data_IF_273736750836
#
_entry.id   IF_273736750836
#
_cell.length_a   1.000
_cell.length_b   1.000
_cell.length_c   1.000
_cell.angle_alpha   90.00
_cell.angle_beta   90.00
_cell.angle_gamma   90.00
#
_symmetry.space_group_name_H-M   'P 1'
#
loop_
_entity.id
_entity.type
_entity.pdbx_description
1 polymer ?
#
# COMPACT_ATOMS: atom_id res chain seq x y z
N UNK A 1 37.26 19.77 -8.74
CA UNK A 1 36.54 20.01 -8.09
C UNK A 1 35.22 20.25 -9.71
N UNK A 2 35.11 20.98 -10.32
CA UNK A 2 34.13 20.53 -10.85
C UNK A 2 34.37 18.88 -11.65
N UNK A 3 34.45 17.66 -11.46
CA UNK A 3 33.91 16.94 -12.09
C UNK A 3 33.76 16.39 -10.33
N UNK A 4 34.16 16.40 -9.31
CA UNK A 4 33.11 16.40 -8.07
C UNK A 4 31.66 16.58 -8.18
N UNK A 5 31.44 18.14 -8.82
CA UNK A 5 30.19 18.57 -8.59
C UNK A 5 28.89 17.88 -9.85
N UNK A 6 30.28 17.34 -10.63
CA UNK A 6 28.91 17.21 -12.03
C UNK A 6 28.87 15.27 -11.03
N UNK A 7 29.40 14.72 -10.68
CA UNK A 7 29.16 13.26 -10.05
C UNK A 7 28.23 13.54 -8.64
N UNK A 8 27.95 14.72 -8.06
CA UNK A 8 27.30 14.71 -7.29
C UNK A 8 25.75 15.24 -7.71
N UNK A 9 25.76 15.89 -8.64
CA UNK A 9 24.56 16.99 -9.25
C UNK A 9 23.51 15.06 -10.12
N UNK A 10 24.92 14.71 -10.46
CA UNK A 10 24.03 13.26 -11.37
C UNK A 10 23.67 12.31 -10.46
N UNK A 11 24.28 11.99 -9.18
CA UNK A 11 23.68 11.26 -7.96
C UNK A 11 22.34 12.08 -7.43
N UNK A 12 22.22 13.34 -7.38
CA UNK A 12 21.05 13.78 -6.72
C UNK A 12 19.94 13.85 -7.84
N UNK A 13 20.46 13.88 -9.06
CA UNK A 13 19.21 13.83 -9.89
C UNK A 13 19.07 12.16 -10.10
N UNK A 14 19.22 10.97 -9.99
CA UNK A 14 18.91 9.79 -9.99
C UNK A 14 18.23 9.57 -8.69
N UNK A 15 18.91 10.03 -7.07
CA UNK A 15 17.85 9.67 -6.04
C UNK A 15 16.40 9.85 -6.23
N UNK A 16 16.70 11.53 -6.48
CA UNK A 16 14.99 12.13 -7.20
C UNK A 16 14.37 11.69 -7.93
N UNK A 17 15.00 10.48 -8.44
CA UNK A 17 14.39 9.72 -10.28
C UNK A 17 14.03 8.57 -9.51
N UNK A 18 14.03 8.08 -8.07
CA UNK A 18 13.88 6.42 -7.37
C UNK A 18 12.37 6.89 -7.05
N UNK A 19 11.38 6.83 -7.99
CA UNK A 19 10.12 6.83 -8.11
C UNK A 19 9.91 5.08 -7.26
N UNK A 20 9.16 5.31 -5.84
CA UNK A 20 8.38 4.64 -5.43
C UNK A 20 7.70 3.25 -6.38
N UNK A 21 8.07 1.93 -6.68
CA UNK A 21 7.51 0.73 -7.40
C UNK A 21 6.25 1.34 -7.45
N UNK A 22 5.55 1.36 -8.32
CA UNK A 22 4.47 1.29 -8.71
C UNK A 22 3.45 0.54 -8.43
N UNK A 23 2.48 0.90 -7.52
CA UNK A 23 1.61 0.05 -6.89
C UNK A 23 1.12 -0.97 -7.67
N UNK A 24 1.39 -1.69 -8.05
CA UNK A 24 0.78 -3.06 -8.80
C UNK A 24 -0.79 -2.97 -8.45
N UNK A 25 -1.24 -2.69 -9.47
CA UNK A 25 -2.67 -3.10 -9.50
C UNK A 25 -2.89 -4.23 -9.79
N UNK A 26 -3.66 -4.17 -8.71
CA UNK A 26 -4.63 -5.39 -8.37
C UNK A 26 -5.45 -5.48 -9.14
N UNK A 27 -5.33 -5.58 -10.24
CA UNK A 27 -6.46 -5.14 -11.10
C UNK A 27 -6.27 -5.86 -12.84
N UNK A 28 -7.36 -6.91 -12.49
CA UNK A 28 -8.32 -7.23 -13.97
C UNK A 28 -7.38 -8.20 -15.39
N UNK A 29 -6.22 -9.01 -14.89
CA UNK A 29 -6.05 -9.88 -15.84
C UNK A 29 -6.77 -11.28 -15.99
N UNK A 30 -7.70 -11.50 -15.08
CA UNK A 30 -8.97 -12.56 -15.44
C UNK A 30 -10.00 -12.41 -15.92
N UNK A 31 -9.58 -12.15 -17.88
CA UNK A 31 -10.82 -11.93 -18.41
C UNK A 31 -11.57 -13.41 -18.27
N UNK A 32 -12.51 -13.13 -17.00
CA UNK A 32 -14.03 -14.43 -17.30
C UNK A 32 -14.88 -14.16 -18.13
N UNK A 33 -15.24 -14.76 -18.85
CA UNK A 33 -16.57 -14.92 -20.04
C UNK A 33 -17.55 -14.40 -18.68
N UNK A 34 -18.26 -13.38 -19.02
CA UNK A 34 -19.24 -13.07 -17.79
C UNK A 34 -20.46 -13.20 -18.56
N UNK A 35 -21.20 -14.49 -17.87
CA UNK A 35 -22.02 -15.05 -18.37
C UNK A 35 -22.90 -15.41 -17.49
N UNK A 36 -22.86 -15.60 -16.20
CA UNK A 36 -23.49 -16.04 -15.02
C UNK A 36 -23.20 -14.51 -13.80
N UNK A 37 -24.50 -14.73 -13.44
CA UNK A 37 -24.45 -13.57 -12.50
C UNK A 37 -23.95 -14.19 -11.60
N UNK A 38 -22.76 -13.97 -10.79
CA UNK A 38 -22.37 -14.35 -9.73
C UNK A 38 -22.40 -13.27 -8.35
N UNK A 39 -23.54 -13.84 -7.62
CA UNK A 39 -24.10 -13.41 -6.73
C UNK A 39 -23.15 -13.15 -5.50
N UNK A 40 -22.74 -11.78 -5.22
CA UNK A 40 -21.65 -11.76 -4.30
C UNK A 40 -22.28 -11.34 -2.95
N UNK A 41 -22.41 -12.28 -1.74
CA UNK A 41 -23.03 -11.90 -0.64
C UNK A 41 -22.06 -10.49 0.20
N UNK A 42 -22.36 -9.34 0.66
CA UNK A 42 -21.79 -8.23 1.24
C UNK A 42 -21.04 -9.03 2.40
N UNK A 43 -19.17 -9.03 2.86
CA UNK A 43 -18.36 -9.06 3.33
C UNK A 43 -18.42 -8.40 4.50
N UNK A 44 -18.56 -8.67 5.71
CA UNK A 44 -18.43 -7.74 6.96
C UNK A 44 -17.39 -7.91 7.39
N UNK A 45 -16.45 -6.43 7.88
CA UNK A 45 -15.94 -6.34 8.70
C UNK A 45 -15.41 -7.17 10.09
N UNK A 46 -16.24 -7.94 10.59
CA UNK A 46 -16.27 -9.06 11.24
C UNK A 46 -15.96 -10.54 11.25
N UNK A 47 -16.23 -10.72 9.76
CA UNK A 47 -15.73 -11.77 8.97
C UNK A 47 -13.95 -11.54 8.68
N UNK A 48 -13.31 -10.01 7.83
CA UNK A 48 -12.00 -10.19 7.72
C UNK A 48 -11.05 -9.80 8.95
N UNK A 49 -11.65 -9.40 9.86
CA UNK A 49 -10.82 -8.86 11.45
C UNK A 49 -9.95 -10.15 11.02
N UNK A 50 -10.17 -11.15 11.72
CA UNK A 50 -9.36 -12.04 12.45
C UNK A 50 -8.36 -12.81 11.51
N UNK A 51 -8.66 -12.32 9.66
CA UNK A 51 -7.37 -12.50 9.01
C UNK A 51 -6.27 -11.23 9.32
N UNK A 52 -7.13 -9.88 9.44
CA UNK A 52 -5.95 -9.20 9.51
C UNK A 52 -5.03 -9.20 11.09
N UNK A 53 -5.86 -9.41 12.12
CA UNK A 53 -5.45 -9.37 13.31
C UNK A 53 -4.07 -10.95 13.44
N UNK A 54 -4.22 -11.76 12.60
CA UNK A 54 -3.34 -13.27 12.87
C UNK A 54 -2.26 -12.87 11.54
N UNK A 55 -2.51 -12.24 10.32
CA UNK A 55 -1.20 -12.37 9.11
C UNK A 55 -0.67 -10.68 9.60
N UNK A 56 -1.66 -9.72 9.62
CA UNK A 56 -0.95 -8.59 9.22
C UNK A 56 -1.10 -7.26 10.22
N UNK A 57 -1.11 -7.80 11.65
CA UNK A 57 -1.15 -6.28 12.72
C UNK A 57 0.52 -6.77 13.12
N UNK A 58 0.87 -7.88 13.10
CA UNK A 58 2.26 -7.98 13.80
C UNK A 58 3.04 -6.89 13.14
N UNK A 59 2.53 -6.80 11.54
CA UNK A 59 3.36 -5.37 10.85
C UNK A 59 3.01 -3.73 10.80
N UNK A 60 1.59 -3.99 10.99
CA UNK A 60 0.71 -2.99 10.44
C UNK A 60 -0.37 -2.51 11.51
N UNK A 61 0.27 -2.29 12.69
CA UNK A 61 -0.81 -2.57 14.18
C UNK A 61 -0.52 -0.91 14.41
N UNK A 62 0.26 -0.72 14.13
CA UNK A 62 0.53 0.97 14.71
C UNK A 62 0.87 2.15 13.68
N UNK A 63 0.86 3.13 13.85
CA UNK A 63 1.39 4.29 12.86
C UNK A 63 2.61 4.51 12.70
N UNK A 64 3.40 3.58 12.97
CA UNK A 64 4.95 3.63 13.03
C UNK A 64 5.29 2.53 11.64
N UNK A 65 4.40 1.80 11.71
CA UNK A 65 3.96 0.71 9.84
C UNK A 65 4.25 1.86 8.55
N UNK A 66 4.83 1.28 7.93
CA UNK A 66 5.24 1.53 6.63
C UNK A 66 4.12 2.33 5.86
N UNK A 67 4.21 3.59 5.30
CA UNK A 67 3.25 4.27 4.56
C UNK A 67 1.82 4.55 6.07
N UNK A 68 1.99 4.46 7.09
CA UNK A 68 1.39 4.72 8.47
C UNK A 68 -0.08 3.57 8.38
N UNK A 69 0.07 2.82 7.73
CA UNK A 69 -1.21 2.09 7.37
C UNK A 69 -1.43 0.70 8.86
N UNK A 70 -3.07 1.45 9.27
CA UNK A 70 -3.31 0.90 10.83
C UNK A 70 -4.54 -0.36 10.30
N UNK A 71 -4.06 -1.30 10.38
CA UNK A 71 -5.28 -2.53 10.22
C UNK A 71 -5.29 -2.98 11.72
N UNK A 72 -5.01 -2.88 12.55
CA UNK A 72 -5.52 -2.85 13.89
C UNK A 72 -7.06 -2.17 13.98
N UNK A 73 -7.56 -1.62 13.38
CA UNK A 73 -8.57 -0.47 13.75
C UNK A 73 -9.62 -0.50 12.21
N UNK A 74 -10.98 -0.11 12.02
CA UNK A 74 -11.45 0.04 10.93
C UNK A 74 -11.41 1.12 10.33
N UNK A 75 -11.17 2.29 10.97
CA UNK A 75 -11.08 3.51 10.82
C UNK A 75 -9.68 3.77 9.84
N UNK A 76 -8.16 2.66 10.30
CA UNK A 76 -7.25 2.80 9.56
C UNK A 76 -7.52 1.68 8.43
N UNK A 77 -7.97 0.86 8.35
CA UNK A 77 -8.35 0.09 6.96
C UNK A 77 -9.13 1.16 6.16
N UNK A 78 -10.02 1.41 6.55
CA UNK A 78 -10.96 2.33 5.24
C UNK A 78 -9.98 3.72 4.90
N UNK A 79 -9.49 4.29 5.85
CA UNK A 79 -8.09 5.62 5.15
C UNK A 79 -6.99 4.47 4.74
N UNK A 80 -6.44 3.59 4.65
CA UNK A 80 -5.27 2.93 3.76
C UNK A 80 -3.61 3.11 4.33
N UNK A 81 -3.13 3.46 3.62
CA UNK A 81 -1.76 3.49 3.25
C UNK A 81 -1.70 5.31 3.47
N UNK A 82 -0.81 6.13 4.06
CA UNK A 82 -0.52 7.08 3.49
C UNK A 82 0.87 7.70 3.51
N UNK A 83 1.41 8.16 3.01
CA UNK A 83 2.56 8.78 2.66
C UNK A 83 2.77 10.08 3.40
N UNK A 84 1.53 10.73 3.58
CA UNK A 84 1.30 12.11 4.31
C UNK A 84 1.40 11.55 6.22
N UNK A 85 1.74 12.57 7.04
CA UNK A 85 1.77 12.23 8.50
C UNK A 85 0.83 12.66 8.79
N UNK A 86 0.40 11.69 9.37
CA UNK A 86 -1.19 11.80 10.01
C UNK A 86 -1.06 12.33 11.41
N UNK A 87 -0.16 12.19 12.19
CA UNK A 87 0.05 12.57 13.69
C UNK A 87 1.07 13.29 13.90
#
# INVERSE_FOLDING_TARGET
>A
MIILLITLLAVLMAYSQQKSPDPVGMGDELLVELNEPVSYEPVSYEQVRPVLERRCVVCHGCYDAPCQLKLSSIEGVRRGASDERIY
#
